data_IF_700099055609
#
_entry.id   IF_700099055609
#
_cell.length_a   1.000
_cell.length_b   1.000
_cell.length_c   1.000
_cell.angle_alpha   90.00
_cell.angle_beta   90.00
_cell.angle_gamma   90.00
#
_symmetry.space_group_name_H-M   'P 1'
#
loop_
_entity.id
_entity.type
_entity.pdbx_description
1 polymer ?
#
# COMPACT_ATOMS: atom_id res chain seq x y z
N UNK A 1 -65.44 31.71 5.67
CA UNK A 1 -64.01 32.45 6.34
C UNK A 1 -63.75 31.28 7.35
N UNK A 2 -62.75 31.11 6.71
CA UNK A 2 -61.81 30.23 8.18
C UNK A 2 -60.59 30.71 8.20
N UNK A 3 -60.39 31.28 9.72
CA UNK A 3 -59.03 31.75 9.99
C UNK A 3 -57.75 30.36 10.15
N UNK A 4 -56.40 30.59 9.21
CA UNK A 4 -55.58 29.42 9.72
C UNK A 4 -55.13 30.30 11.30
N UNK A 5 -54.99 28.90 12.31
CA UNK A 5 -54.17 29.46 13.75
C UNK A 5 -53.08 29.53 13.21
N UNK A 6 -52.21 30.54 13.98
CA UNK A 6 -50.84 30.14 14.16
C UNK A 6 -49.98 29.46 15.47
N UNK A 7 -49.68 28.14 14.53
CA UNK A 7 -48.44 27.55 15.44
C UNK A 7 -47.46 28.35 15.59
N UNK A 8 -47.07 28.55 16.63
CA UNK A 8 -46.22 29.62 17.31
C UNK A 8 -44.97 27.94 17.35
N UNK A 9 -44.03 27.77 16.67
CA UNK A 9 -43.03 27.07 17.10
C UNK A 9 -42.32 26.96 18.51
N UNK A 10 -42.63 26.44 19.12
CA UNK A 10 -42.16 25.93 20.72
C UNK A 10 -40.23 26.36 20.12
N UNK A 11 -39.82 27.47 20.92
CA UNK A 11 -38.52 27.34 21.19
C UNK A 11 -37.67 25.96 21.95
N UNK A 12 -37.05 25.40 20.90
CA UNK A 12 -35.94 24.83 21.70
C UNK A 12 -35.08 25.17 22.36
N UNK A 13 -35.12 24.50 24.20
CA UNK A 13 -34.02 24.68 24.72
C UNK A 13 -32.91 24.64 24.47
N UNK A 14 -32.21 25.60 23.77
CA UNK A 14 -30.58 25.56 23.86
C UNK A 14 -30.46 25.39 25.09
N UNK A 15 -29.86 23.79 24.66
CA UNK A 15 -28.67 23.74 26.51
C UNK A 15 -27.72 24.29 26.08
N UNK A 16 -27.22 25.09 26.87
CA UNK A 16 -25.84 25.61 27.17
C UNK A 16 -25.19 24.67 27.33
N UNK A 17 -24.61 23.94 26.80
CA UNK A 17 -23.53 23.17 27.51
C UNK A 17 -22.39 24.28 27.81
N UNK A 18 -21.93 24.05 28.72
CA UNK A 18 -20.92 24.67 29.38
C UNK A 18 -19.74 24.29 29.05
N UNK A 19 -18.25 25.56 28.24
CA UNK A 19 -17.32 24.57 27.92
C UNK A 19 -16.60 24.06 29.15
N UNK A 20 -15.88 22.81 28.80
CA UNK A 20 -15.59 22.16 29.39
C UNK A 20 -13.86 23.21 30.58
N UNK A 21 -13.94 23.33 31.59
CA UNK A 21 -12.73 23.28 32.03
C UNK A 21 -11.35 24.15 31.30
N UNK A 22 -11.32 25.19 31.01
CA UNK A 22 -10.07 26.30 30.35
C UNK A 22 -9.31 26.38 31.43
N UNK A 23 -8.26 26.45 31.63
CA UNK A 23 -6.47 26.00 32.73
C UNK A 23 -6.96 27.57 32.93
N UNK A 24 -6.76 28.26 34.51
CA UNK A 24 -6.33 29.01 35.10
C UNK A 24 -5.74 30.00 34.66
N UNK A 25 -4.40 29.75 33.94
CA UNK A 25 -3.10 30.20 32.94
C UNK A 25 -3.85 31.07 31.86
N UNK A 26 -4.84 30.40 31.17
CA UNK A 26 -4.87 30.46 30.16
C UNK A 26 -5.85 32.20 29.92
N UNK A 27 -6.75 31.80 30.80
CA UNK A 27 -7.77 33.01 31.60
C UNK A 27 -7.05 34.36 31.60
N UNK A 28 -6.01 34.37 32.43
CA UNK A 28 -5.54 35.37 32.69
C UNK A 28 -3.90 35.89 31.69
N UNK A 29 -3.85 35.24 30.68
CA UNK A 29 -3.00 35.41 29.67
C UNK A 29 -3.98 36.39 28.33
N UNK A 30 -5.22 36.19 28.19
CA UNK A 30 -6.29 36.42 27.96
C UNK A 30 -6.64 37.94 28.10
N UNK A 31 -6.85 37.84 28.96
CA UNK A 31 -7.32 39.29 29.92
C UNK A 31 -5.53 40.45 29.53
N UNK A 32 -4.76 39.73 29.82
CA UNK A 32 -3.78 40.93 29.24
C UNK A 32 -3.81 41.46 28.41
N UNK A 33 -3.76 40.27 27.05
CA UNK A 33 -4.14 40.56 25.31
C UNK A 33 -5.07 41.99 25.37
N UNK A 34 -6.29 41.34 25.80
CA UNK A 34 -7.55 42.49 25.54
C UNK A 34 -7.61 43.44 26.39
N UNK A 35 -6.25 43.89 27.36
CA UNK A 35 -6.29 44.86 27.68
C UNK A 35 -5.48 46.34 26.99
N UNK A 36 -4.95 45.73 25.91
CA UNK A 36 -3.95 46.54 24.99
C UNK A 36 -4.80 46.48 23.75
N UNK A 37 -5.83 46.19 23.68
CA UNK A 37 -7.14 46.12 22.71
C UNK A 37 -7.47 47.31 22.69
N UNK A 38 -7.73 48.34 21.42
CA UNK A 38 -8.90 49.19 22.06
C UNK A 38 -10.04 48.95 21.46
N UNK A 39 -11.03 49.62 22.07
CA UNK A 39 -12.53 49.29 22.27
C UNK A 39 -12.99 49.33 20.79
N UNK A 40 -12.75 50.13 19.90
CA UNK A 40 -13.26 50.12 18.83
C UNK A 40 -12.73 48.85 17.30
N UNK A 41 -11.38 48.62 17.73
CA UNK A 41 -11.02 46.89 17.40
C UNK A 41 -12.13 45.43 17.95
N UNK A 42 -12.90 45.57 19.19
CA UNK A 42 -13.21 44.69 19.46
C UNK A 42 -14.70 44.56 18.64
N UNK A 43 -15.68 45.70 18.94
CA UNK A 43 -16.96 45.82 18.22
C UNK A 43 -16.88 45.63 16.55
N UNK A 44 -15.62 45.79 16.03
CA UNK A 44 -15.33 45.95 14.48
C UNK A 44 -14.87 44.03 14.32
N UNK A 45 -14.38 43.23 15.14
CA UNK A 45 -14.31 41.81 15.69
C UNK A 45 -15.44 41.07 15.77
N UNK A 46 -16.76 41.55 16.65
CA UNK A 46 -17.75 41.40 16.76
C UNK A 46 -18.90 41.61 15.34
N UNK A 47 -18.56 42.51 14.98
CA UNK A 47 -19.11 42.49 13.44
C UNK A 47 -18.79 41.62 12.26
N UNK A 48 -17.83 41.25 11.94
CA UNK A 48 -16.92 40.35 11.49
C UNK A 48 -17.81 38.84 11.17
N UNK A 49 -18.34 38.72 11.85
CA UNK A 49 -19.62 37.45 12.04
C UNK A 49 -18.86 36.30 11.52
N UNK A 50 -17.41 36.09 11.69
CA UNK A 50 -16.54 35.19 11.29
C UNK A 50 -15.95 34.01 12.89
N UNK A 51 -16.28 34.53 13.71
CA UNK A 51 -16.09 33.86 15.25
C UNK A 51 -17.08 32.94 14.98
N UNK A 52 -18.71 32.78 14.51
CA UNK A 52 -19.72 32.03 14.51
C UNK A 52 -19.71 31.06 14.16
N UNK A 53 -18.93 30.35 13.05
CA UNK A 53 -19.15 29.42 11.98
C UNK A 53 -17.25 28.80 11.68
N UNK A 54 -17.45 27.57 12.44
CA UNK A 54 -16.02 26.56 11.65
C UNK A 54 -17.25 26.16 10.60
N UNK A 55 -16.32 26.68 9.03
CA UNK A 55 -17.23 25.68 8.21
C UNK A 55 -16.86 24.52 7.79
N UNK A 56 -17.65 23.68 8.34
CA UNK A 56 -17.63 21.95 8.31
C UNK A 56 -18.77 22.32 6.51
N UNK A 57 -17.34 21.21 5.91
CA UNK A 57 -17.70 21.10 4.20
C UNK A 57 -18.96 20.92 4.48
N UNK A 58 -19.68 21.20 3.53
CA UNK A 58 -21.16 20.68 3.29
C UNK A 58 -20.98 19.58 2.49
N UNK A 59 -21.21 18.16 2.74
CA UNK A 59 -21.33 17.16 2.06
C UNK A 59 -22.64 17.67 1.63
N UNK A 60 -22.50 18.07 0.30
CA UNK A 60 -23.87 17.70 -0.40
C UNK A 60 -24.20 16.45 -0.69
N UNK A 61 -25.74 15.84 -0.19
CA UNK A 61 -26.28 15.01 0.25
C UNK A 61 -26.88 14.85 -1.59
N UNK A 62 -26.20 14.30 -2.23
CA UNK A 62 -26.32 13.37 -3.04
C UNK A 62 -27.77 12.99 -3.41
N UNK A 63 -28.51 14.07 -4.13
CA UNK A 63 -29.53 13.74 -4.83
C UNK A 63 -29.98 12.20 -5.05
N UNK A 64 -30.43 11.25 -4.63
CA UNK A 64 -30.98 10.26 -5.07
C UNK A 64 -32.22 10.15 -6.31
N UNK A 65 -32.20 9.34 -7.17
CA UNK A 65 -33.57 9.40 -7.83
C UNK A 65 -34.68 9.10 -7.20
N UNK A 66 -35.97 10.48 -6.90
CA UNK A 66 -37.10 10.24 -6.49
C UNK A 66 -37.72 8.38 -6.81
N UNK A 67 -37.62 7.59 -8.07
CA UNK A 67 -37.77 6.48 -8.17
C UNK A 67 -37.05 5.93 -9.00
N UNK A 68 -37.04 4.35 -8.98
CA UNK A 68 -35.56 3.51 -9.75
C UNK A 68 -35.91 3.52 -10.96
N UNK A 69 -37.12 3.76 -11.73
CA UNK A 69 -37.38 4.17 -13.17
C UNK A 69 -37.26 5.16 -13.36
N UNK A 70 -36.78 6.43 -13.11
CA UNK A 70 -36.56 8.25 -13.55
C UNK A 70 -34.76 8.41 -13.88
N UNK A 71 -34.51 9.21 -14.46
CA UNK A 71 -33.38 9.10 -14.64
C UNK A 71 -33.05 10.29 -13.42
N UNK A 72 -31.74 10.73 -12.89
CA UNK A 72 -30.81 11.53 -12.21
C UNK A 72 -30.96 12.87 -12.68
N UNK A 73 -31.40 13.92 -12.18
CA UNK A 73 -31.14 15.35 -12.69
C UNK A 73 -30.08 16.04 -12.02
N UNK A 74 -28.66 16.28 -12.47
CA UNK A 74 -28.11 16.59 -12.12
C UNK A 74 -27.42 18.07 -12.41
N UNK A 75 -26.97 18.80 -11.69
CA UNK A 75 -26.76 20.66 -12.12
C UNK A 75 -25.50 20.97 -13.40
N UNK A 76 -25.81 21.69 -14.20
CA UNK A 76 -25.03 21.99 -15.41
C UNK A 76 -24.16 22.70 -15.24
N UNK A 77 -23.95 23.43 -13.70
CA UNK A 77 -22.87 24.39 -13.61
C UNK A 77 -21.32 23.54 -12.56
N UNK A 78 -21.62 22.38 -12.31
CA UNK A 78 -20.49 21.11 -12.04
C UNK A 78 -20.13 20.30 -13.29
N UNK A 79 -18.87 20.70 -13.63
CA UNK A 79 -17.95 19.93 -14.73
C UNK A 79 -17.66 18.79 -14.13
N UNK A 80 -17.57 17.74 -15.19
CA UNK A 80 -17.13 16.57 -15.24
C UNK A 80 -16.11 16.00 -14.73
N UNK A 81 -15.89 15.32 -14.03
CA UNK A 81 -14.42 15.24 -14.23
C UNK A 81 -13.67 14.02 -15.02
N UNK A 82 -12.50 14.84 -15.82
CA UNK A 82 -11.71 14.15 -16.76
C UNK A 82 -11.75 12.56 -16.29
N UNK A 83 -10.90 12.16 -15.10
CA UNK A 83 -10.25 10.76 -14.55
C UNK A 83 -11.78 10.66 -13.66
N UNK A 84 -11.41 9.40 -13.88
CA UNK A 84 -12.64 7.95 -13.36
C UNK A 84 -11.48 7.64 -12.13
N UNK A 85 -12.20 7.27 -11.03
CA UNK A 85 -10.77 6.14 -9.75
C UNK A 85 -11.48 4.97 -10.77
N UNK A 86 -10.35 4.73 -11.24
CA UNK A 86 -10.39 3.06 -11.33
C UNK A 86 -9.78 2.44 -10.23
N UNK A 87 -10.58 1.98 -9.64
CA UNK A 87 -10.05 1.12 -8.02
C UNK A 87 -9.14 -0.45 -8.71
N UNK A 88 -8.29 -0.80 -9.02
CA UNK A 88 -7.33 -1.38 -10.05
C UNK A 88 -7.58 -3.20 -8.69
N UNK A 89 -8.92 -3.94 -8.92
CA UNK A 89 -8.74 -4.98 -8.86
C UNK A 89 -7.50 -5.71 -8.47
N UNK A 90 -7.21 -6.97 -7.67
CA UNK A 90 -6.56 -7.71 -8.19
C UNK A 90 -6.39 -8.44 -9.03
N UNK A 91 -5.25 -8.47 -10.08
CA UNK A 91 -5.26 -9.39 -11.36
C UNK A 91 -5.18 -10.73 -10.83
N UNK A 92 -6.05 -11.93 -11.19
CA UNK A 92 -5.44 -13.22 -11.30
C UNK A 92 -3.93 -13.36 -12.25
N UNK A 93 -2.82 -13.57 -11.66
CA UNK A 93 -1.93 -13.77 -12.65
C UNK A 93 -1.75 -15.55 -12.59
N UNK A 94 -2.10 -16.09 -13.68
CA UNK A 94 -1.86 -16.86 -14.70
C UNK A 94 -0.23 -17.67 -13.99
N UNK A 95 0.24 -18.16 -12.95
CA UNK A 95 1.44 -18.37 -13.06
C UNK A 95 1.63 -20.29 -13.52
N UNK A 96 2.68 -21.03 -13.82
CA UNK A 96 2.88 -22.54 -13.90
C UNK A 96 3.08 -22.97 -12.23
N UNK A 97 2.36 -23.79 -12.28
CA UNK A 97 2.18 -24.25 -11.00
C UNK A 97 3.77 -24.76 -10.47
N UNK A 98 4.74 -25.38 -11.01
CA UNK A 98 5.89 -25.74 -11.28
C UNK A 98 6.88 -24.52 -10.36
N UNK A 99 6.26 -23.33 -10.82
CA UNK A 99 7.43 -21.94 -10.60
C UNK A 99 6.36 -21.63 -9.45
N UNK A 100 5.46 -21.82 -8.87
CA UNK A 100 4.70 -21.31 -7.91
C UNK A 100 5.64 -21.05 -6.34
N UNK A 101 5.97 -20.33 -5.65
CA UNK A 101 6.12 -20.19 -4.59
C UNK A 101 6.00 -21.29 -3.52
N UNK A 102 4.36 -21.43 -3.92
CA UNK A 102 3.50 -22.78 -2.68
C UNK A 102 4.34 -24.59 -3.64
N UNK A 103 4.75 -24.57 -4.29
CA UNK A 103 5.45 -25.57 -5.24
C UNK A 103 6.56 -26.19 -4.69
N UNK A 104 6.39 -26.35 -3.19
CA UNK A 104 7.60 -27.82 -2.36
C UNK A 104 8.64 -26.55 -1.75
N UNK A 105 8.99 -27.81 -1.12
CA UNK A 105 10.61 -27.51 -0.72
C UNK A 105 11.62 -28.56 -0.87
N UNK A 106 12.53 -28.38 -1.18
CA UNK A 106 13.70 -28.87 -2.02
C UNK A 106 14.34 -30.27 -0.43
N UNK A 107 13.99 -31.31 -0.83
CA UNK A 107 14.73 -32.25 0.17
C UNK A 107 15.73 -32.58 -0.07
N UNK A 108 16.55 -32.56 0.36
CA UNK A 108 18.38 -32.12 0.06
C UNK A 108 18.38 -33.56 0.38
N UNK A 109 18.35 -34.10 1.62
CA UNK A 109 18.55 -35.65 1.50
C UNK A 109 18.06 -36.74 0.95
N UNK A 110 16.80 -36.78 0.45
CA UNK A 110 15.64 -37.56 -0.42
C UNK A 110 16.65 -37.37 -2.15
N UNK A 111 17.15 -36.12 -2.52
CA UNK A 111 17.49 -35.79 -4.02
C UNK A 111 18.97 -36.38 -3.58
N UNK A 112 20.01 -36.34 -2.58
CA UNK A 112 20.92 -36.74 -2.40
C UNK A 112 20.91 -38.59 -3.07
N UNK A 113 20.38 -38.76 -2.09
CA UNK A 113 20.19 -40.50 -2.23
C UNK A 113 19.33 -41.00 -3.87
N UNK A 114 18.45 -40.28 -4.32
CA UNK A 114 18.02 -41.02 -5.56
C UNK A 114 18.82 -40.17 -6.49
N UNK A 115 19.90 -39.40 -6.62
CA UNK A 115 21.18 -38.46 -7.31
C UNK A 115 22.74 -39.66 -6.94
N UNK A 116 22.65 -40.01 -6.14
CA UNK A 116 23.54 -40.44 -5.65
C UNK A 116 24.91 -41.22 -6.29
N UNK A 117 24.45 -41.76 -7.44
CA UNK A 117 24.81 -42.05 -9.09
C UNK A 117 25.69 -40.99 -9.42
N UNK A 118 25.35 -39.90 -10.26
CA UNK A 118 25.74 -38.65 -10.39
C UNK A 118 27.05 -38.41 -9.68
N UNK A 119 26.98 -38.55 -8.00
CA UNK A 119 28.19 -37.61 -7.49
C UNK A 119 29.23 -38.74 -7.60
N UNK A 120 29.08 -40.03 -7.27
CA UNK A 120 29.83 -41.34 -6.92
C UNK A 120 30.84 -41.92 -8.25
N UNK A 121 29.97 -41.86 -9.63
CA UNK A 121 29.98 -42.13 -10.90
C UNK A 121 30.52 -41.09 -11.40
N UNK A 122 29.08 -40.78 -12.40
CA UNK A 122 28.96 -40.20 -13.25
C UNK A 122 29.88 -38.78 -13.49
N UNK A 123 29.76 -37.91 -12.49
CA UNK A 123 30.91 -36.67 -12.27
C UNK A 123 32.29 -37.25 -12.51
N UNK A 124 32.75 -38.14 -11.61
CA UNK A 124 34.02 -38.25 -11.62
C UNK A 124 34.46 -38.59 -12.99
N UNK A 125 34.08 -39.78 -13.28
CA UNK A 125 34.14 -40.29 -15.05
C UNK A 125 34.32 -39.12 -16.03
N UNK A 126 33.19 -38.67 -16.23
CA UNK A 126 33.15 -37.24 -17.29
C UNK A 126 34.68 -36.62 -16.90
N UNK A 127 34.54 -36.47 -15.37
CA UNK A 127 36.60 -35.30 -15.34
C UNK A 127 37.75 -36.58 -15.50
N UNK A 128 37.69 -37.22 -15.83
CA UNK A 128 38.95 -38.03 -15.95
C UNK A 128 38.70 -38.09 -17.41
N UNK A 129 37.62 -38.48 -18.22
CA UNK A 129 37.81 -38.11 -19.86
C UNK A 129 37.61 -37.06 -20.39
N UNK A 130 37.30 -36.34 -19.71
CA UNK A 130 37.64 -34.24 -19.92
C UNK A 130 39.12 -34.17 -20.07
N UNK A 131 39.67 -34.99 -18.47
CA UNK A 131 41.51 -34.54 -18.72
C UNK A 131 42.19 -35.52 -19.34
N UNK A 132 41.71 -36.67 -20.00
CA UNK A 132 41.75 -37.18 -21.42
C UNK A 132 42.19 -36.35 -22.75
N UNK A 133 40.95 -35.40 -22.56
CA UNK A 133 40.53 -34.70 -23.43
C UNK A 133 41.68 -33.62 -23.70
N UNK A 134 42.05 -33.02 -22.88
CA UNK A 134 42.96 -31.57 -22.70
C UNK A 134 44.23 -31.95 -22.80
N UNK A 135 44.81 -33.73 -22.69
CA UNK A 135 45.86 -33.77 -22.86
C UNK A 135 46.01 -33.95 -24.31
N UNK A 136 44.52 -34.41 -25.18
CA UNK A 136 44.95 -34.86 -26.44
C UNK A 136 44.33 -33.34 -27.57
N UNK A 137 43.95 -32.62 -26.83
CA UNK A 137 43.81 -31.33 -27.89
C UNK A 137 45.02 -30.55 -27.52
N UNK A 138 44.95 -29.81 -28.90
CA UNK A 138 46.13 -28.43 -29.31
C UNK A 138 45.32 -27.15 -29.30
N UNK A 139 44.36 -27.06 -29.79
CA UNK A 139 43.46 -25.81 -29.79
C UNK A 139 43.58 -25.15 -28.24
N UNK A 140 44.00 -23.67 -28.21
CA UNK A 140 44.00 -23.04 -26.33
C UNK A 140 42.77 -23.03 -26.62
N UNK A 141 41.82 -22.51 -27.31
CA UNK A 141 40.50 -22.09 -26.77
C UNK A 141 39.57 -23.47 -26.55
N UNK A 142 39.86 -24.68 -26.93
CA UNK A 142 39.03 -26.00 -26.55
C UNK A 142 39.29 -26.07 -25.14
N UNK A 143 41.28 -26.08 -25.39
CA UNK A 143 41.64 -26.53 -23.83
C UNK A 143 40.93 -25.48 -22.88
N UNK A 144 40.95 -24.10 -22.50
CA UNK A 144 39.93 -23.45 -22.18
C UNK A 144 38.75 -23.84 -21.17
N UNK A 145 38.02 -24.47 -22.43
CA UNK A 145 36.45 -24.40 -22.47
C UNK A 145 36.80 -26.24 -21.24
N UNK A 146 37.09 -27.28 -22.05
CA UNK A 146 37.55 -28.22 -21.10
C UNK A 146 38.03 -27.90 -19.89
N UNK A 147 39.06 -27.22 -19.20
CA UNK A 147 39.20 -26.78 -17.94
C UNK A 147 38.17 -25.89 -17.40
N UNK A 148 37.36 -25.21 -17.98
CA UNK A 148 35.93 -24.54 -17.72
C UNK A 148 35.58 -25.56 -16.97
N UNK A 149 34.86 -26.71 -17.92
CA UNK A 149 34.13 -27.77 -17.66
C UNK A 149 34.64 -28.36 -16.19
N UNK A 150 36.28 -28.94 -15.96
CA UNK A 150 36.40 -29.62 -15.25
C UNK A 150 36.44 -29.29 -13.87
N UNK A 151 36.75 -27.72 -13.98
CA UNK A 151 36.40 -26.40 -12.83
C UNK A 151 35.10 -26.50 -12.38
N UNK A 152 33.61 -26.71 -13.12
CA UNK A 152 32.65 -26.62 -12.31
C UNK A 152 32.08 -28.19 -12.28
N UNK A 153 32.83 -29.37 -12.50
CA UNK A 153 32.40 -30.31 -11.95
C UNK A 153 33.09 -30.89 -10.24
N UNK A 154 34.39 -29.98 -10.33
CA UNK A 154 35.59 -29.76 -8.71
C UNK A 154 34.51 -29.07 -7.88
N UNK A 155 33.81 -28.07 -8.51
CA UNK A 155 32.84 -27.35 -7.56
C UNK A 155 31.72 -28.07 -6.69
N UNK A 156 30.74 -28.50 -8.11
CA UNK A 156 30.08 -29.74 -7.96
C UNK A 156 30.14 -30.69 -6.96
N UNK A 157 31.13 -31.26 -6.61
CA UNK A 157 31.66 -31.94 -6.16
C UNK A 157 32.03 -31.88 -4.71
N UNK A 158 32.88 -30.73 -4.54
CA UNK A 158 33.04 -29.60 -3.32
C UNK A 158 31.85 -29.65 -2.54
N UNK A 159 30.49 -29.16 -3.63
CA UNK A 159 29.72 -28.27 -2.67
C UNK A 159 28.82 -29.38 -1.92
N UNK A 160 28.37 -30.80 -2.70
CA UNK A 160 28.21 -32.03 -2.33
C UNK A 160 28.56 -31.72 -1.08
N UNK A 161 29.80 -32.27 -0.77
CA UNK A 161 30.97 -32.85 0.33
C UNK A 161 30.65 -32.06 1.54
N UNK A 162 30.74 -30.31 1.14
CA UNK A 162 30.39 -29.47 1.90
C UNK A 162 29.13 -29.38 2.91
N UNK A 163 27.86 -29.51 1.97
CA UNK A 163 26.22 -29.98 2.71
C UNK A 163 25.96 -31.53 3.53
N UNK A 164 27.07 -32.12 3.61
CA UNK A 164 27.10 -33.83 3.81
C UNK A 164 26.93 -33.47 5.19
N UNK A 165 27.76 -32.45 6.11
CA UNK A 165 28.26 -32.16 7.48
C UNK A 165 27.16 -30.85 8.23
#
# INVERSE_FOLDING_TARGET
>A
MKKPGSTISTSSKIRFEEPESSSSEDEEEIEQELADVTFGELQKARSNGSHLVHPKPKEEKKGGRANKNRPMEVSCKKPVTRFREIIQGSKKVVRDPRFESLCGTLDVDGFRKRYDFLFANELPAEREELQKQVKKSKDPEVIEELKKRISWIDKQLKSECSQAH
#
